data_IF_779887240585
#
_entry.id   IF_779887240585
#
_cell.length_a   1.000
_cell.length_b   1.000
_cell.length_c   1.000
_cell.angle_alpha   90.00
_cell.angle_beta   90.00
_cell.angle_gamma   90.00
#
_symmetry.space_group_name_H-M   'P 1'
#
loop_
_entity.id
_entity.type
_entity.pdbx_description
1 polymer ?
#
# COMPACT_ATOMS: atom_id res chain seq x y z
N UNK A 1 0.40 -20.72 -7.31
CA UNK A 1 -0.36 -20.04 -6.29
C UNK A 1 0.00 -18.63 -7.27
N UNK A 2 -0.51 -17.73 -7.01
CA UNK A 2 -0.94 -16.39 -8.25
C UNK A 2 0.28 -15.42 -7.88
N UNK A 3 0.86 -14.84 -9.03
CA UNK A 3 1.85 -13.41 -8.62
C UNK A 3 0.93 -12.48 -7.72
N UNK A 4 -0.60 -12.56 -8.26
CA UNK A 4 -1.01 -11.04 -7.59
C UNK A 4 -2.62 -11.62 -6.99
N UNK A 5 -2.68 -11.22 -5.95
CA UNK A 5 -4.40 -11.56 -5.25
C UNK A 5 -5.34 -10.80 -5.44
N UNK A 6 -6.40 -10.62 -5.67
CA UNK A 6 -7.30 -9.88 -5.05
C UNK A 6 -7.51 -9.71 -3.30
N UNK A 7 -7.81 -8.81 -2.78
CA UNK A 7 -8.02 -8.49 -1.37
C UNK A 7 -8.90 -7.98 -0.67
N UNK A 8 -9.89 -7.81 0.59
CA UNK A 8 -10.46 -7.28 1.41
C UNK A 8 -9.70 -5.56 2.21
N UNK A 9 -9.80 -4.24 1.21
CA UNK A 9 -8.51 -3.56 1.63
C UNK A 9 -9.41 -2.97 3.01
N UNK A 10 -8.82 -2.49 4.27
CA UNK A 10 -8.79 -1.31 4.98
C UNK A 10 -8.64 -0.26 4.67
N UNK A 11 -9.65 0.27 3.81
CA UNK A 11 -9.45 1.98 3.51
C UNK A 11 -10.24 3.17 4.10
N UNK A 12 -10.27 4.01 3.90
CA UNK A 12 -11.25 5.39 4.50
C UNK A 12 -12.44 5.01 3.95
N UNK A 13 -13.99 5.89 4.46
CA UNK A 13 -14.65 5.62 3.68
C UNK A 13 -15.20 6.84 3.16
N UNK A 14 -15.83 6.78 1.68
CA UNK A 14 -15.15 7.84 0.53
C UNK A 14 -15.51 9.34 1.20
N UNK A 15 -16.20 9.75 1.81
CA UNK A 15 -16.28 11.09 2.30
C UNK A 15 -15.04 11.58 3.22
N UNK A 16 -14.19 10.48 3.72
CA UNK A 16 -13.36 10.77 5.02
C UNK A 16 -11.87 10.40 4.08
N UNK A 17 -11.16 10.26 3.01
CA UNK A 17 -10.56 9.94 2.59
C UNK A 17 -9.52 11.45 2.59
N UNK A 18 -9.85 12.70 2.37
CA UNK A 18 -9.03 13.38 2.61
C UNK A 18 -8.80 14.08 4.27
N UNK A 19 -9.49 13.49 4.88
CA UNK A 19 -8.95 13.03 6.70
C UNK A 19 -7.61 12.37 6.51
N UNK A 20 -7.84 11.18 6.10
CA UNK A 20 -6.51 10.38 6.11
C UNK A 20 -5.91 10.14 5.23
N UNK A 21 -5.66 10.86 3.82
CA UNK A 21 -4.60 10.95 3.26
C UNK A 21 -3.35 11.86 3.58
N UNK A 22 -2.35 10.94 3.75
CA UNK A 22 -0.47 11.58 4.30
C UNK A 22 0.24 11.29 2.95
N UNK A 23 1.77 11.64 3.05
CA UNK A 23 2.60 11.47 2.46
C UNK A 23 2.79 9.90 2.82
N UNK A 24 4.33 9.45 1.97
CA UNK A 24 5.17 8.19 2.50
C UNK A 24 5.91 8.51 3.57
N UNK A 25 5.52 7.53 4.50
CA UNK A 25 6.28 7.68 5.64
C UNK A 25 7.83 8.46 5.72
N UNK A 26 8.59 8.19 5.00
CA UNK A 26 9.94 8.02 4.58
C UNK A 26 10.36 9.33 3.71
N UNK A 27 9.61 10.25 3.83
CA UNK A 27 9.89 11.62 2.72
C UNK A 27 9.76 12.52 3.81
N UNK A 28 9.33 12.63 5.30
CA UNK A 28 8.78 13.39 5.85
C UNK A 28 9.81 13.00 6.97
N UNK A 29 10.79 13.83 7.70
CA UNK A 29 10.81 13.72 9.22
C UNK A 29 9.73 13.75 10.44
N UNK A 30 10.05 13.12 11.35
CA UNK A 30 9.08 13.76 12.26
C UNK A 30 8.47 15.26 13.04
N UNK A 31 9.58 15.78 12.82
CA UNK A 31 8.92 17.46 13.12
C UNK A 31 8.07 18.10 11.95
N UNK A 32 8.39 17.88 10.70
CA UNK A 32 7.39 17.83 9.46
C UNK A 32 5.77 17.43 9.70
N UNK A 33 5.63 16.22 9.72
CA UNK A 33 4.96 15.44 10.48
C UNK A 33 4.25 15.72 11.26
N UNK A 34 4.73 16.13 12.24
CA UNK A 34 3.89 16.89 13.50
C UNK A 34 2.96 18.29 13.13
N UNK A 35 3.91 19.03 11.98
CA UNK A 35 3.36 20.27 11.66
C UNK A 35 2.11 19.89 10.68
N UNK A 36 2.30 18.77 9.39
CA UNK A 36 1.64 18.31 8.89
C UNK A 36 0.06 17.29 9.29
N UNK A 37 0.02 17.03 10.31
CA UNK A 37 -0.72 16.29 11.04
C UNK A 37 -1.89 16.87 12.28
N UNK A 38 -0.94 18.59 12.18
CA UNK A 38 -1.45 19.36 13.61
C UNK A 38 -3.13 19.73 12.83
N UNK A 39 -3.97 19.17 13.78
CA UNK A 39 -5.28 19.60 13.46
C UNK A 39 -5.96 18.30 12.81
N UNK A 40 -5.55 17.67 12.48
CA UNK A 40 -6.04 16.71 11.25
C UNK A 40 -5.95 15.37 12.24
N UNK A 41 -6.86 15.08 12.84
CA UNK A 41 -6.62 13.72 13.92
C UNK A 41 -6.84 12.46 13.44
N UNK A 42 -7.34 11.97 11.80
CA UNK A 42 -7.38 11.40 11.35
C UNK A 42 -6.64 10.71 10.47
N UNK A 43 -5.29 11.94 10.16
CA UNK A 43 -4.03 11.73 9.26
C UNK A 43 -3.56 10.17 9.37
N UNK A 44 -2.87 9.76 8.45
CA UNK A 44 -2.75 8.40 8.33
C UNK A 44 -0.95 8.26 9.00
N UNK A 45 -0.65 9.61 9.20
CA UNK A 45 0.42 9.87 9.95
C UNK A 45 0.64 9.55 11.15
N UNK A 46 -0.56 9.16 11.70
CA UNK A 46 -0.63 8.88 13.32
C UNK A 46 -0.33 7.31 13.27
N UNK A 47 -0.25 6.64 11.85
CA UNK A 47 -0.55 5.44 12.21
C UNK A 47 1.42 4.91 11.42
N UNK A 48 1.39 5.56 10.63
CA UNK A 48 2.57 5.61 9.93
C UNK A 48 4.16 6.48 10.21
N UNK A 49 3.73 7.61 11.23
CA UNK A 49 4.72 7.94 12.09
C UNK A 49 4.61 8.26 13.08
N UNK A 50 3.95 7.23 13.66
CA UNK A 50 3.12 7.36 15.49
C UNK A 50 4.33 7.91 16.54
N UNK A 51 5.30 8.22 16.09
CA UNK A 51 6.28 8.75 17.54
C UNK A 51 5.61 10.54 17.25
N UNK A 52 4.77 10.77 16.34
CA UNK A 52 4.38 12.35 16.12
C UNK A 52 3.62 12.51 17.62
N UNK A 53 2.97 11.64 18.23
CA UNK A 53 1.74 11.67 19.49
C UNK A 53 2.44 11.38 20.95
N UNK A 54 3.70 11.13 20.67
CA UNK A 54 4.76 10.87 21.90
C UNK A 54 5.10 12.07 21.91
N UNK A 55 6.01 12.20 23.00
CA UNK A 55 7.55 13.25 23.68
C UNK A 55 8.18 13.67 22.20
N UNK A 56 8.35 14.56 22.25
CA UNK A 56 9.78 14.37 21.35
C UNK A 56 10.87 14.12 21.58
N UNK A 57 11.22 13.50 22.57
CA UNK A 57 12.28 12.50 23.20
C UNK A 57 12.30 11.45 23.12
N UNK A 58 11.32 10.93 22.64
CA UNK A 58 11.31 9.26 22.56
C UNK A 58 11.54 8.72 21.43
N UNK A 59 12.56 7.86 21.46
CA UNK A 59 13.11 6.93 20.84
C UNK A 59 11.94 6.90 19.12
N UNK A 60 11.93 7.38 18.18
CA UNK A 60 11.19 6.56 16.80
C UNK A 60 10.89 5.09 16.85
N UNK A 61 11.71 4.10 17.49
CA UNK A 61 11.95 3.01 17.42
C UNK A 61 11.60 2.13 19.01
N UNK A 62 11.41 2.89 20.28
CA UNK A 62 10.95 2.63 21.14
C UNK A 62 9.35 1.98 20.55
N UNK A 63 9.31 0.87 21.86
CA UNK A 63 7.70 -0.63 21.86
C UNK A 63 6.84 0.38 21.73
N UNK A 64 6.49 1.62 22.75
CA UNK A 64 5.60 2.67 22.91
C UNK A 64 5.13 3.47 21.48
N UNK A 65 6.14 3.49 20.62
CA UNK A 65 5.80 3.90 19.18
C UNK A 65 5.18 2.96 18.07
N UNK A 66 5.24 1.73 18.38
CA UNK A 66 4.44 0.26 17.77
C UNK A 66 3.24 0.42 18.37
N UNK A 67 3.42 0.58 19.59
CA UNK A 67 1.87 0.32 20.78
C UNK A 67 1.00 1.67 20.09
N UNK A 68 1.73 3.05 19.86
CA UNK A 68 0.65 4.00 19.61
C UNK A 68 0.19 3.76 18.42
N UNK A 69 1.18 3.48 17.50
CA UNK A 69 0.04 3.21 16.04
C UNK A 69 -0.45 2.15 16.05
N UNK A 70 -0.53 1.10 16.76
CA UNK A 70 -1.96 0.06 16.85
C UNK A 70 -3.41 0.54 17.77
N UNK A 71 -2.95 1.56 18.75
CA UNK A 71 -4.14 1.86 19.27
C UNK A 71 -4.58 2.92 18.24
N UNK A 72 -3.46 3.69 17.66
CA UNK A 72 -4.57 4.56 16.71
C UNK A 72 -4.97 3.96 15.20
N UNK A 73 -4.62 3.25 14.75
CA UNK A 73 -5.58 2.21 13.55
C UNK A 73 -6.47 1.80 14.60
N UNK A 74 -6.64 1.45 15.58
CA UNK A 74 -8.10 0.55 16.33
C UNK A 74 -9.10 1.77 16.31
N UNK A 75 -8.38 3.29 16.82
CA UNK A 75 -9.12 3.79 17.14
C UNK A 75 -10.25 4.24 15.70
N UNK A 76 -9.13 4.36 14.73
CA UNK A 76 -9.76 4.36 13.11
C UNK A 76 -11.04 4.10 12.82
N UNK A 77 -10.52 2.38 13.11
CA UNK A 77 -11.52 1.23 13.33
C UNK A 77 -12.83 1.71 14.02
N UNK A 78 -12.68 1.71 15.02
CA UNK A 78 -14.02 2.18 15.99
C UNK A 78 -14.73 3.07 15.98
N UNK A 79 -14.08 4.03 15.34
CA UNK A 79 -14.50 5.36 14.55
C UNK A 79 -15.14 5.42 13.76
N UNK A 80 -15.37 4.13 12.64
CA UNK A 80 -15.79 3.77 11.28
C UNK A 80 -14.88 4.83 9.94
N UNK A 81 -13.81 5.62 11.08
CA UNK A 81 -12.87 6.28 9.89
C UNK A 81 -12.28 4.80 8.83
N UNK A 82 -11.79 3.87 8.88
CA UNK A 82 -11.51 3.03 8.07
C UNK A 82 -12.27 1.89 8.05
N UNK A 83 -13.14 1.76 7.20
CA UNK A 83 -13.78 0.67 6.97
C UNK A 83 -13.03 -0.90 6.00
N UNK A 84 -13.40 -2.25 6.35
CA UNK A 84 -13.35 -3.50 5.39
C UNK A 84 -13.85 -3.43 4.57
N UNK A 85 -12.90 -4.01 3.32
CA UNK A 85 -14.54 -4.20 2.40
C UNK A 85 -15.37 -5.64 2.50
N UNK A 86 -16.37 -5.68 2.06
CA UNK A 86 -17.15 -6.93 2.49
C UNK A 86 -16.17 -8.58 1.61
N UNK A 87 -15.50 -8.12 0.41
CA UNK A 87 -14.87 -9.56 0.22
C UNK A 87 -13.34 -9.19 -0.61
N UNK A 88 -12.51 -9.90 -1.11
CA UNK A 88 -11.78 -9.89 -2.15
C UNK A 88 -11.89 -9.48 -3.50
N UNK A 89 -11.35 -8.36 -3.72
CA UNK A 89 -11.56 -7.36 -4.95
C UNK A 89 -10.11 -6.58 -5.28
N UNK A 90 -9.83 -6.23 -6.35
CA UNK A 90 -9.05 -5.37 -6.90
C UNK A 90 -9.27 -4.52 -6.38
N UNK A 91 -8.25 -3.35 -6.88
CA UNK A 91 -8.33 -1.50 -6.53
C UNK A 91 -7.40 -0.68 -8.04
N UNK A 92 -8.14 -0.39 -8.85
CA UNK A 92 -7.46 0.28 -9.61
C UNK A 92 -7.02 1.78 -8.97
N UNK A 93 -5.69 2.62 -8.87
CA UNK A 93 -5.39 3.34 -8.43
C UNK A 93 -4.41 4.76 -9.77
N UNK A 94 -5.07 5.38 -9.84
CA UNK A 94 -4.54 6.37 -10.51
C UNK A 94 -4.23 7.49 -9.72
N UNK A 95 -2.89 7.95 -10.13
CA UNK A 95 -1.95 9.65 -10.05
C UNK A 95 -1.84 10.49 -10.89
N UNK A 96 -2.25 11.49 -10.87
CA UNK A 96 -1.93 12.71 -12.11
C UNK A 96 -1.29 13.79 -11.33
N UNK A 97 -0.25 14.05 -11.77
CA UNK A 97 1.14 15.21 -11.55
C UNK A 97 1.28 15.81 -12.62
N UNK A 98 0.84 17.09 -12.62
CA UNK A 98 0.39 17.81 -14.13
C UNK A 98 0.05 17.02 -15.40
N UNK A 99 0.56 17.09 -16.07
CA UNK A 99 0.53 16.33 -17.17
C UNK A 99 0.51 15.04 -17.34
N UNK A 100 1.15 14.25 -16.50
CA UNK A 100 1.64 13.32 -16.35
C UNK A 100 0.98 12.16 -15.43
N UNK A 101 0.19 10.76 -15.75
CA UNK A 101 -0.96 10.47 -14.95
C UNK A 101 -0.07 8.84 -15.26
N UNK A 102 -0.35 8.34 -14.35
CA UNK A 102 -0.28 6.62 -14.23
C UNK A 102 -0.73 6.23 -13.26
N UNK A 103 -1.94 4.75 -14.34
CA UNK A 103 -2.55 4.02 -13.68
C UNK A 103 -1.99 2.69 -13.20
N UNK A 104 -2.65 1.75 -12.15
CA UNK A 104 -1.79 0.42 -11.54
C UNK A 104 -3.35 0.05 -10.70
N UNK A 105 -2.55 -1.20 -10.86
CA UNK A 105 -3.62 -2.12 -9.95
C UNK A 105 -2.57 -1.96 -8.94
N UNK A 106 -3.55 -2.50 -7.53
CA UNK A 106 -3.47 -2.03 -6.21
C UNK A 106 -3.71 -4.09 -6.11
N UNK A 107 -2.72 -4.78 -5.37
CA UNK A 107 -2.99 -5.84 -5.17
C UNK A 107 -2.16 -7.01 -3.69
N UNK A 108 -2.47 -7.89 -3.05
CA UNK A 108 -1.82 -8.35 -2.63
C UNK A 108 -0.86 -9.02 -3.80
N UNK A 109 0.54 -8.83 -3.44
CA UNK A 109 1.93 -9.51 -4.78
C UNK A 109 2.36 -10.92 -3.64
N UNK A 110 2.50 -11.56 -4.20
CA UNK A 110 3.15 -13.21 -3.75
C UNK A 110 4.46 -13.04 -2.86
N UNK A 111 4.89 -13.44 -1.57
CA UNK A 111 5.96 -13.64 -0.92
C UNK A 111 7.01 -14.44 -1.46
N UNK A 112 6.09 -15.87 -1.80
CA UNK A 112 6.67 -17.08 -2.88
C UNK A 112 7.07 -16.71 -4.13
N UNK A 113 6.53 -15.49 -4.84
CA UNK A 113 7.04 -15.44 -6.09
C UNK A 113 8.29 -14.38 -5.68
N UNK A 114 8.31 -13.31 -4.66
CA UNK A 114 9.52 -12.74 -3.95
C UNK A 114 10.84 -13.07 -3.93
N UNK A 115 10.34 -14.28 -2.80
CA UNK A 115 11.39 -15.31 -2.19
C UNK A 115 12.26 -15.89 -3.89
N UNK A 116 11.91 -16.27 -4.86
CA UNK A 116 11.95 -17.10 -6.01
C UNK A 116 12.46 -16.01 -7.44
N UNK A 117 12.43 -14.74 -6.73
CA UNK A 117 12.85 -13.65 -7.69
C UNK A 117 11.98 -13.52 -8.46
N UNK A 118 10.71 -13.92 -9.12
CA UNK A 118 9.94 -13.86 -10.12
C UNK A 118 9.19 -12.36 -9.99
N UNK A 119 9.14 -11.95 -8.76
CA UNK A 119 9.51 -10.19 -8.17
C UNK A 119 10.55 -9.34 -8.52
N UNK A 120 11.27 -9.12 -8.64
CA UNK A 120 12.47 -9.44 -9.26
C UNK A 120 13.30 -8.34 -7.94
N UNK A 121 14.00 -8.00 -7.81
CA UNK A 121 14.68 -7.11 -6.65
C UNK A 121 16.28 -6.66 -8.10
N UNK A 122 16.06 -5.20 -7.19
CA UNK A 122 17.64 -4.28 -7.67
C UNK A 122 18.34 -3.76 -7.05
N UNK A 123 17.91 -3.81 -5.57
CA UNK A 123 18.63 -3.26 -4.43
C UNK A 123 18.98 -4.24 -3.20
N UNK A 124 20.18 -3.55 -2.11
CA UNK A 124 20.03 -4.46 -1.24
C UNK A 124 19.06 -3.59 0.11
N UNK A 125 18.91 -4.35 1.09
CA UNK A 125 18.11 -4.15 1.91
C UNK A 125 18.99 -3.71 3.08
N UNK A 126 18.77 -3.04 4.10
CA UNK A 126 19.35 -2.82 5.52
C UNK A 126 18.61 -3.62 6.71
N UNK A 127 19.34 -4.07 7.51
CA UNK A 127 18.82 -5.08 8.68
C UNK A 127 17.96 -4.01 9.65
N UNK A 128 18.65 -2.90 10.15
CA UNK A 128 17.47 -1.92 10.72
C UNK A 128 16.42 -1.19 10.35
N UNK A 129 16.53 -1.15 9.16
CA UNK A 129 15.55 -0.49 8.24
C UNK A 129 14.31 -1.80 8.09
N UNK A 130 14.73 -2.96 8.00
CA UNK A 130 13.67 -4.26 7.70
C UNK A 130 13.08 -4.73 9.26
N UNK A 131 13.85 -4.76 10.26
CA UNK A 131 13.80 -4.83 11.68
C UNK A 131 12.45 -3.86 12.03
N UNK A 132 12.72 -2.32 11.80
CA UNK A 132 11.71 -1.37 12.02
C UNK A 132 10.26 -1.75 10.89
N UNK A 133 10.49 -2.38 10.20
CA UNK A 133 9.25 -2.53 9.04
C UNK A 133 8.50 -4.02 9.41
N UNK A 134 9.32 -4.92 10.29
CA UNK A 134 8.85 -5.82 10.60
C UNK A 134 7.68 -5.95 12.41
N UNK A 135 8.33 -4.78 12.73
CA UNK A 135 7.95 -4.79 14.04
C UNK A 135 6.49 -3.80 13.75
N UNK A 136 6.66 -3.01 13.15
CA UNK A 136 4.97 -2.15 12.38
C UNK A 136 4.43 -3.38 11.81
N UNK A 137 4.51 -4.26 10.87
CA UNK A 137 3.40 -5.17 10.28
C UNK A 137 3.01 -5.76 11.26
N UNK A 138 4.09 -6.35 12.47
CA UNK A 138 3.39 -6.95 13.60
C UNK A 138 2.61 -6.17 14.30
N UNK A 139 3.21 -5.06 14.48
CA UNK A 139 2.23 -4.04 15.73
C UNK A 139 0.88 -3.56 15.28
N UNK A 140 0.60 -3.77 13.88
CA UNK A 140 -0.40 -3.22 13.29
C UNK A 140 -1.23 -4.86 12.93
N UNK A 141 -0.85 -5.97 12.78
CA UNK A 141 -1.07 -6.81 12.30
C UNK A 141 -1.82 -6.87 10.78
N UNK A 142 -0.80 -5.67 10.07
CA UNK A 142 -1.19 -5.11 8.81
C UNK A 142 -0.49 -4.19 8.00
N UNK A 143 -0.63 -3.78 6.91
CA UNK A 143 0.61 -3.43 5.89
C UNK A 143 0.23 -2.15 5.71
N UNK A 144 0.72 -0.91 5.91
CA UNK A 144 0.47 0.20 5.87
C UNK A 144 1.28 1.40 4.51
N UNK A 145 2.17 0.88 3.92
CA UNK A 145 2.90 1.58 2.81
C UNK A 145 3.00 0.32 1.65
N UNK A 146 2.29 0.80 0.73
CA UNK A 146 2.30 -0.59 -1.25
C UNK A 146 3.53 -0.37 -1.31
N UNK A 147 3.66 -1.31 -1.12
CA UNK A 147 5.30 -1.75 -2.63
C UNK A 147 5.15 -1.18 -4.09
N UNK A 148 5.88 -0.42 -4.59
CA UNK A 148 5.85 0.07 -6.09
C UNK A 148 6.47 -0.90 -6.96
N UNK A 149 5.31 -1.90 -7.74
CA UNK A 149 5.93 -2.44 -8.71
C UNK A 149 5.89 -1.73 -10.20
N UNK A 150 6.82 -2.44 -10.58
CA UNK A 150 6.60 -2.23 -12.39
C UNK A 150 6.50 -3.33 -13.15
N UNK A 151 5.35 -3.52 -14.37
CA UNK A 151 5.82 -4.68 -15.41
C UNK A 151 5.76 -4.22 -16.65
N UNK A 152 6.31 -4.83 -17.91
CA UNK A 152 6.17 -4.73 -18.95
C UNK A 152 5.31 -3.94 -19.69
N UNK A 153 4.95 -3.43 -20.19
CA UNK A 153 3.35 -2.77 -20.99
C UNK A 153 3.14 -3.89 -21.46
N UNK A 154 1.92 -3.92 -21.00
CA UNK A 154 1.10 -5.26 -22.41
C UNK A 154 -0.50 -4.42 -22.46
N UNK A 155 -0.21 -4.13 -23.63
CA UNK A 155 -1.66 -2.94 -23.94
C UNK A 155 -3.24 -3.56 -23.54
N UNK A 156 -3.55 -5.54 -23.49
CA UNK A 156 -4.35 -6.36 -23.40
C UNK A 156 -4.28 -5.02 -21.89
N UNK A 157 -3.54 -5.63 -20.57
CA UNK A 157 -3.56 -5.39 -19.25
C UNK A 157 -4.35 -3.69 -19.13
N UNK A 158 -3.39 -2.88 -19.85
CA UNK A 158 -3.58 -1.40 -19.97
C UNK A 158 -5.27 -0.78 -20.60
N UNK A 159 -5.83 -1.08 -21.57
CA UNK A 159 -7.03 -1.51 -22.09
C UNK A 159 -8.13 -1.98 -20.64
N UNK A 160 -7.75 -3.06 -20.37
CA UNK A 160 -8.27 -3.72 -19.17
C UNK A 160 -8.79 -2.71 -17.99
N UNK A 161 -7.36 -2.32 -17.61
CA UNK A 161 -7.40 -1.07 -16.31
C UNK A 161 -8.21 -0.37 -16.19
N UNK A 162 -8.15 0.13 -17.88
CA UNK A 162 -8.47 2.03 -18.35
C UNK A 162 -10.03 1.50 -18.21
N UNK A 163 -10.27 0.44 -19.16
CA UNK A 163 -11.97 0.39 -18.65
C UNK A 163 -12.63 0.32 -17.73
N UNK A 164 -12.01 -0.66 -16.06
CA UNK A 164 -12.19 -0.85 -15.21
C UNK A 164 -12.52 0.04 -14.07
N UNK A 165 -11.68 1.35 -14.60
CA UNK A 165 -11.85 2.98 -14.06
C UNK A 165 -12.12 3.68 -15.03
N UNK A 166 -13.15 3.35 -16.21
CA UNK A 166 -14.77 4.16 -16.50
C UNK A 166 -15.72 4.75 -15.56
N UNK A 167 -15.73 5.62 -15.64
CA UNK A 167 -17.00 6.29 -14.35
C UNK A 167 -16.31 6.84 -13.28
N UNK A 168 -17.37 7.08 -12.02
CA UNK A 168 -16.78 7.74 -11.15
C UNK A 168 -15.92 6.85 -10.26
N UNK A 169 -14.94 7.73 -9.45
CA UNK A 169 -14.36 6.78 -8.62
C UNK A 169 -14.92 6.60 -7.25
N UNK A 170 -14.56 5.46 -6.63
CA UNK A 170 -14.75 5.46 -5.16
C UNK A 170 -14.24 6.33 -4.26
N UNK A 171 -12.77 6.93 -4.69
CA UNK A 171 -12.25 8.12 -4.12
C UNK A 171 -11.66 8.86 -5.03
N UNK A 172 -12.10 10.45 -5.14
CA UNK A 172 -11.29 11.23 -5.42
C UNK A 172 -10.50 12.54 -4.68
N UNK A 173 -9.52 12.76 -4.88
CA UNK A 173 -8.91 13.85 -4.28
C UNK A 173 -7.83 14.66 -4.26
N UNK A 174 -7.53 15.61 -4.71
CA UNK A 174 -5.76 16.62 -4.90
C UNK A 174 -5.19 16.40 -3.31
N UNK A 175 -4.05 15.93 -3.08
CA UNK A 175 -3.47 16.29 -1.83
C UNK A 175 -2.51 17.58 -1.97
N UNK A 176 -2.62 18.26 -1.23
CA UNK A 176 -1.55 19.41 -0.94
C UNK A 176 -0.42 19.34 -1.45
N UNK A 177 -0.13 18.69 -2.23
CA UNK A 177 1.23 18.98 -3.03
C UNK A 177 0.64 18.76 -4.44
N UNK A 178 -0.55 18.57 -5.04
CA UNK A 178 -1.20 18.88 -5.90
C UNK A 178 -1.45 17.83 -6.92
N UNK A 179 -0.95 16.81 -6.62
CA UNK A 179 -1.11 15.39 -7.01
C UNK A 179 -2.57 15.30 -6.70
N UNK A 180 -3.53 14.71 -7.64
CA UNK A 180 -4.72 14.11 -7.69
C UNK A 180 -4.50 12.37 -7.73
N UNK A 181 -5.07 11.74 -6.71
CA UNK A 181 -5.19 10.78 -6.45
C UNK A 181 -6.85 9.63 -6.81
N UNK A 182 -7.10 8.68 -7.74
CA UNK A 182 -8.14 8.46 -7.88
C UNK A 182 -8.20 6.78 -7.74
N UNK A 183 -9.00 6.39 -6.64
CA UNK A 183 -9.08 4.65 -6.67
C UNK A 183 -10.94 4.21 -7.38
N UNK A 184 -10.85 2.91 -7.98
CA UNK A 184 -11.83 2.58 -8.26
C UNK A 184 -11.68 0.78 -7.59
N UNK A 185 -12.99 0.35 -7.22
CA UNK A 185 -13.22 -0.56 -6.35
C UNK A 185 -13.65 -1.67 -8.05
N UNK A 186 -12.92 -3.17 -8.04
CA UNK A 186 -13.33 -3.78 -9.16
C UNK A 186 -13.70 -5.08 -8.18
N UNK A 187 -15.20 -5.13 -8.65
CA UNK A 187 -15.69 -6.20 -7.59
C UNK A 187 -16.41 -7.32 -8.79
N UNK A 188 -16.24 -7.11 -10.22
CA UNK A 188 -16.71 -8.19 -10.83
C UNK A 188 -16.04 -9.21 -11.15
N UNK A 189 -16.36 -10.45 -10.51
CA UNK A 189 -15.83 -11.89 -10.20
C UNK A 189 -14.78 -12.14 -11.60
N UNK A 190 -15.83 -11.64 -12.95
CA UNK A 190 -15.45 -12.29 -14.32
C UNK A 190 -14.01 -11.58 -14.66
N UNK A 191 -13.77 -10.14 -14.01
CA UNK A 191 -12.76 -9.20 -14.34
C UNK A 191 -11.58 -9.12 -13.65
N UNK A 192 -12.31 -9.85 -12.08
CA UNK A 192 -11.02 -10.59 -11.30
C UNK A 192 -10.16 -11.27 -11.65
N UNK A 193 -10.79 -12.43 -12.20
CA UNK A 193 -10.63 -13.87 -12.73
C UNK A 193 -9.65 -13.56 -13.96
N UNK A 194 -10.02 -12.34 -14.97
CA UNK A 194 -9.17 -11.77 -16.01
C UNK A 194 -8.32 -10.99 -16.21
N UNK A 195 -7.59 -9.89 -14.93
CA UNK A 195 -6.96 -9.60 -14.14
C UNK A 195 -5.70 -10.33 -13.54
N UNK A 196 -6.49 -11.17 -12.81
CA UNK A 196 -5.39 -12.29 -11.72
C UNK A 196 -4.82 -12.75 -13.40
N UNK A 197 -5.70 -13.65 -14.18
CA UNK A 197 -4.95 -14.20 -15.06
C UNK A 197 -3.79 -13.50 -15.93
N UNK A 198 -4.02 -12.28 -16.30
CA UNK A 198 -3.18 -11.28 -17.05
C UNK A 198 -1.92 -11.19 -16.13
N UNK A 199 -1.84 -10.71 -14.78
CA UNK A 199 -0.86 -10.99 -14.21
C UNK A 199 -0.11 -11.96 -13.79
N UNK A 200 -0.80 -13.22 -14.25
CA UNK A 200 0.36 -14.36 -13.56
C UNK A 200 0.87 -14.97 -14.78
N UNK A 201 -0.01 -14.11 -15.98
CA UNK A 201 1.07 -14.90 -17.40
C UNK A 201 2.20 -14.33 -17.49
N UNK A 202 2.81 -13.03 -16.89
CA UNK A 202 3.70 -12.01 -16.70
C UNK A 202 4.88 -13.06 -16.35
N UNK A 203 6.21 -12.53 -17.15
CA UNK A 203 7.26 -13.40 -16.69
C UNK A 203 8.02 -12.97 -15.07
N UNK A 204 7.75 -11.40 -15.25
CA UNK A 204 8.41 -10.98 -14.19
C UNK A 204 7.30 -9.90 -13.73
N UNK A 205 7.51 -9.41 -12.28
CA UNK A 205 7.61 -7.73 -11.95
C UNK A 205 8.36 -7.38 -11.52
N UNK A 206 8.50 -6.48 -11.28
CA UNK A 206 10.01 -5.43 -10.70
C UNK A 206 9.93 -4.66 -9.62
N UNK A 207 10.52 -4.71 -8.76
CA UNK A 207 10.11 -3.88 -7.41
C UNK A 207 10.94 -2.29 -7.97
N UNK A 208 10.19 -0.79 -8.05
CA UNK A 208 10.66 0.24 -8.05
C UNK A 208 10.96 0.98 -6.87
N UNK A 209 10.02 0.54 -5.75
CA UNK A 209 10.49 0.98 -4.90
C UNK A 209 9.71 0.13 -3.39
N UNK A 210 10.34 0.30 -2.12
CA UNK A 210 9.85 -0.60 -1.78
C UNK A 210 10.59 -1.78 -1.12
N UNK A 211 11.55 -2.19 -1.43
CA UNK A 211 12.54 -2.95 -1.41
C UNK A 211 12.48 -3.55 0.51
N UNK A 212 12.59 -2.43 1.60
CA UNK A 212 12.43 -2.76 2.72
C UNK A 212 11.34 -3.07 2.96
N UNK A 213 10.00 -3.28 2.33
CA UNK A 213 8.81 -3.35 2.90
C UNK A 213 8.57 -4.63 1.92
N UNK A 214 9.20 -5.23 1.47
CA UNK A 214 8.98 -6.29 0.76
C UNK A 214 9.82 -7.53 1.67
N UNK A 215 11.01 -6.98 1.77
CA UNK A 215 11.97 -7.59 2.54
C UNK A 215 11.51 -8.59 3.80
N UNK A 216 11.07 -7.23 4.66
CA UNK A 216 9.68 -7.29 5.51
C UNK A 216 8.53 -8.41 5.96
N UNK A 217 7.44 -8.25 4.81
CA UNK A 217 6.67 -8.96 4.60
C UNK A 217 7.45 -10.56 4.28
N UNK A 218 8.55 -10.83 3.34
CA UNK A 218 8.94 -12.26 3.55
C UNK A 218 9.27 -12.32 4.83
N UNK A 219 10.40 -11.84 5.70
CA UNK A 219 10.75 -12.03 7.02
C UNK A 219 9.69 -12.31 8.22
N UNK A 220 7.93 -11.85 7.76
CA UNK A 220 7.27 -11.75 8.51
C UNK A 220 6.32 -13.09 8.19
N UNK A 221 6.12 -13.26 6.66
CA UNK A 221 5.61 -14.36 6.49
C UNK A 221 6.19 -16.10 6.66
N UNK A 222 7.90 -15.69 7.03
CA UNK A 222 8.65 -16.95 7.53
C UNK A 222 8.44 -17.40 8.71
N UNK A 223 7.93 -16.25 9.52
CA UNK A 223 8.05 -16.45 10.88
C UNK A 223 6.36 -16.77 11.59
N UNK A 224 5.83 -16.61 10.48
CA UNK A 224 4.63 -17.35 10.76
C UNK A 224 3.83 -18.40 9.43
N UNK A 225 4.50 -19.91 9.68
CA UNK A 225 4.20 -20.78 8.32
C UNK A 225 2.58 -20.76 8.39
N UNK A 226 1.85 -21.21 7.39
CA UNK A 226 0.66 -21.44 6.81
C UNK A 226 -0.42 -20.43 7.49
N UNK A 227 0.28 -19.27 7.56
CA UNK A 227 -0.95 -18.17 7.78
C UNK A 227 -1.03 -17.23 6.47
N UNK A 228 -1.99 -17.37 5.79
CA UNK A 228 -2.30 -17.34 4.25
C UNK A 228 -2.56 -15.73 4.41
N UNK A 229 -2.54 -15.00 5.71
CA UNK A 229 -2.98 -13.67 5.05
C UNK A 229 -1.12 -12.77 5.60
N UNK A 230 -0.06 -13.53 5.79
CA UNK A 230 1.58 -13.20 5.86
C UNK A 230 1.83 -13.34 4.41
N UNK A 231 1.08 -14.57 3.38
CA UNK A 231 1.82 -15.00 2.40
C UNK A 231 2.23 -13.73 0.82
N UNK A 232 1.31 -12.61 1.57
CA UNK A 232 1.35 -11.62 0.65
C UNK A 232 1.55 -9.92 0.83
N UNK A 233 2.05 -9.39 0.25
CA UNK A 233 2.25 -8.22 0.42
C UNK A 233 1.38 -7.05 -0.39
N UNK A 234 1.15 -5.79 0.51
CA UNK A 234 0.69 -4.72 -0.45
C UNK A 234 1.56 -3.91 -1.15
N UNK A 235 0.77 -3.95 -2.57
CA UNK A 235 1.66 -3.39 -3.81
C UNK A 235 0.86 -2.42 -4.72
N UNK A 236 1.31 -1.68 -5.27
CA UNK A 236 0.61 -0.89 -6.33
C UNK A 236 1.50 -1.19 -7.77
N UNK A 237 1.04 -1.66 -8.97
CA UNK A 237 1.78 -2.42 -10.06
C UNK A 237 1.08 -1.15 -11.02
N UNK A 238 2.52 -0.74 -11.52
CA UNK A 238 2.44 -0.16 -12.37
C UNK A 238 2.81 -0.17 -14.12
N UNK A 239 2.06 -0.09 -15.47
CA UNK A 239 3.10 -0.32 -16.56
C UNK A 239 4.38 0.59 -16.51
N UNK A 240 5.59 -0.17 -17.03
CA UNK A 240 6.57 0.80 -17.04
C UNK A 240 6.79 2.00 -18.02
N UNK A 241 6.02 1.94 -18.74
CA UNK A 241 6.05 2.96 -20.19
C UNK A 241 5.21 4.04 -18.85
N UNK A 242 4.20 4.04 -18.33
CA UNK A 242 3.69 5.38 -17.51
C UNK A 242 4.91 5.70 -16.09
N UNK A 243 5.33 5.05 -16.00
CA UNK A 243 6.80 5.03 -15.03
C UNK A 243 7.91 6.29 -15.36
N UNK A 244 8.17 7.37 -14.57
CA UNK A 244 9.25 8.39 -15.20
C UNK A 244 10.69 8.35 -14.74
#
# INVERSE_FOLDING_TARGET
>A
MTLTQPFAALRPVTDRAADVIAPPYDVLSSAEARVRAAGRPWSFLHISKPEIDLPKTTDPHAEEVYARASANLQQMLQQGVLVRDAGPCYYIYRMVMGEHSQTGLVVAASVADYDSNRIRKHEFTRPDKEDDRVRQIESLNAQTGPVLLAYKSQERVDVMLAAAAEGAPDVDLTADDGIRHSLWVVRDNLLVEQITTAFDAMEALYIADGHHRSAAASRVAASRPGDAGAAAFLAVIFPHRQMQ
#
